data_IF_101474156106
#
_entry.id   IF_101474156106
#
_cell.length_a   1.000
_cell.length_b   1.000
_cell.length_c   1.000
_cell.angle_alpha   90.00
_cell.angle_beta   90.00
_cell.angle_gamma   90.00
#
_symmetry.space_group_name_H-M   'P 1'
#
loop_
_entity.id
_entity.type
_entity.pdbx_description
1 polymer ?
#
# COMPACT_ATOMS: atom_id res chain seq x y z
N UNK A 1 -21.30 -16.76 -4.31
CA UNK A 1 -21.48 -15.12 -3.97
C UNK A 1 -20.60 -14.00 -5.37
N UNK A 2 -21.79 -13.64 -6.24
CA UNK A 2 -20.61 -12.49 -7.03
C UNK A 2 -19.10 -11.76 -6.24
N UNK A 3 -18.52 -11.97 -6.60
CA UNK A 3 -16.98 -11.47 -5.76
C UNK A 3 -16.81 -10.07 -6.49
N UNK A 4 -17.69 -8.97 -6.48
CA UNK A 4 -17.11 -7.30 -6.83
C UNK A 4 -15.94 -7.34 -7.19
N UNK A 5 -15.20 -6.30 -8.07
CA UNK A 5 -13.77 -6.46 -8.41
C UNK A 5 -13.52 -4.48 -7.56
N UNK A 6 -13.30 -4.87 -6.59
CA UNK A 6 -13.20 -3.75 -5.07
C UNK A 6 -12.06 -2.66 -6.13
N UNK A 7 -11.19 -2.89 -6.82
CA UNK A 7 -9.96 -1.70 -7.23
C UNK A 7 -11.10 -1.37 -8.36
N UNK A 8 -12.14 -1.23 -8.64
CA UNK A 8 -12.85 -0.28 -10.04
C UNK A 8 -12.72 1.13 -8.90
N UNK A 9 -12.50 1.36 -7.73
CA UNK A 9 -12.11 2.89 -7.15
C UNK A 9 -11.10 3.61 -8.17
N UNK A 10 -10.62 2.83 -8.54
CA UNK A 10 -9.05 3.34 -9.82
C UNK A 10 -9.83 4.16 -11.23
N UNK A 11 -11.23 3.64 -11.59
CA UNK A 11 -12.05 3.67 -12.53
C UNK A 11 -11.46 3.63 -14.06
N UNK A 12 -11.60 4.06 -14.84
CA UNK A 12 -11.34 3.16 -16.67
C UNK A 12 -10.57 2.93 -16.78
N UNK A 13 -9.08 3.30 -16.08
CA UNK A 13 -7.49 3.11 -16.34
C UNK A 13 -7.52 1.53 -16.22
N UNK A 14 -7.96 1.35 -14.95
CA UNK A 14 -7.88 0.22 -14.26
C UNK A 14 -8.44 -1.00 -14.77
N UNK A 15 -9.41 -0.22 -15.67
CA UNK A 15 -10.65 -1.23 -16.04
C UNK A 15 -10.17 -1.91 -16.95
N UNK A 16 -9.70 -0.78 -18.32
CA UNK A 16 -8.86 -0.90 -19.42
C UNK A 16 -7.81 -2.24 -19.09
N UNK A 17 -6.89 -2.06 -18.13
CA UNK A 17 -5.79 -2.97 -17.81
C UNK A 17 -6.60 -4.12 -17.66
N UNK A 18 -7.10 -4.47 -16.94
CA UNK A 18 -7.98 -5.63 -16.54
C UNK A 18 -8.43 -6.40 -17.97
N UNK A 19 -9.00 -5.53 -18.54
CA UNK A 19 -9.94 -6.21 -19.98
C UNK A 19 -8.96 -6.46 -20.85
N UNK A 20 -7.69 -5.65 -21.08
CA UNK A 20 -6.61 -6.27 -21.90
C UNK A 20 -5.55 -7.50 -20.44
N UNK A 21 -5.69 -7.56 -20.16
CA UNK A 21 -5.25 -9.37 -19.22
C UNK A 21 -6.08 -10.12 -19.28
N UNK A 22 -7.36 -9.97 -19.16
CA UNK A 22 -8.55 -10.69 -18.85
C UNK A 22 -8.89 -11.51 -20.74
N UNK A 23 -8.20 -10.61 -21.93
CA UNK A 23 -8.25 -10.87 -23.17
C UNK A 23 -7.00 -11.21 -23.79
N UNK A 24 -6.04 -11.14 -23.07
CA UNK A 24 -4.83 -11.62 -23.01
C UNK A 24 -3.99 -10.87 -24.30
N UNK A 25 -4.96 -9.73 -24.60
CA UNK A 25 -4.40 -9.18 -25.54
C UNK A 25 -3.11 -8.26 -25.05
N UNK A 26 -1.78 -8.85 -25.65
CA UNK A 26 -0.61 -7.76 -25.04
C UNK A 26 -0.45 -6.78 -26.20
N UNK A 27 -0.81 -6.50 -26.99
CA UNK A 27 -0.81 -5.39 -28.39
C UNK A 27 -1.01 -4.08 -27.52
N UNK A 28 -2.45 -4.53 -26.83
CA UNK A 28 -3.24 -3.11 -26.34
C UNK A 28 -2.55 -3.29 -25.09
N UNK A 29 -1.88 -4.13 -24.15
CA UNK A 29 -1.66 -3.85 -22.85
C UNK A 29 -0.68 -2.88 -23.15
N UNK A 30 0.24 -3.29 -23.49
CA UNK A 30 1.69 -2.30 -24.02
C UNK A 30 1.72 -0.96 -24.60
N UNK A 31 0.71 -1.11 -25.34
CA UNK A 31 -0.45 0.34 -25.79
C UNK A 31 -0.91 1.27 -24.44
N UNK A 32 -1.63 0.80 -23.45
CA UNK A 32 -2.10 1.05 -22.06
C UNK A 32 -1.16 1.77 -21.14
N UNK A 33 0.32 0.75 -21.59
CA UNK A 33 1.53 1.41 -20.35
C UNK A 33 2.10 2.16 -21.26
N UNK A 34 2.45 2.09 -22.39
CA UNK A 34 3.25 2.69 -23.28
C UNK A 34 2.83 4.78 -23.28
N UNK A 35 1.24 4.67 -23.07
CA UNK A 35 0.68 5.53 -23.62
C UNK A 35 0.37 6.65 -22.77
N UNK A 36 0.60 6.28 -20.96
CA UNK A 36 0.59 6.52 -19.55
C UNK A 36 1.62 6.90 -19.30
N UNK A 37 2.96 6.85 -19.59
CA UNK A 37 4.10 7.25 -19.17
C UNK A 37 4.74 8.34 -18.49
N UNK A 38 3.46 9.26 -18.05
CA UNK A 38 3.34 10.29 -17.40
C UNK A 38 3.86 10.18 -15.82
N UNK A 39 3.57 8.65 -15.29
CA UNK A 39 3.47 8.62 -14.00
C UNK A 39 3.84 6.96 -13.95
N UNK A 40 5.33 6.32 -14.21
CA UNK A 40 5.58 4.63 -14.32
C UNK A 40 4.59 4.08 -13.11
N UNK A 41 5.07 4.53 -11.83
CA UNK A 41 5.06 4.30 -10.56
C UNK A 41 3.58 3.37 -10.36
N UNK A 42 2.60 4.54 -10.92
CA UNK A 42 1.30 3.90 -10.65
C UNK A 42 0.77 3.30 -11.29
N UNK A 43 1.11 3.24 -13.06
CA UNK A 43 0.85 2.45 -14.12
C UNK A 43 1.19 0.88 -13.37
N UNK A 44 2.95 0.76 -12.47
CA UNK A 44 3.14 -0.51 -12.26
C UNK A 44 2.41 -0.83 -11.05
N UNK A 45 1.52 -0.29 -10.00
CA UNK A 45 0.42 0.00 -9.11
C UNK A 45 -0.68 -1.04 -9.47
N UNK A 46 -1.23 -0.04 -10.70
CA UNK A 46 -2.23 -0.80 -11.48
C UNK A 46 -2.15 -2.02 -11.93
N UNK A 47 -1.18 -2.18 -12.38
CA UNK A 47 -1.05 -4.08 -12.90
C UNK A 47 -0.91 -4.53 -12.18
N UNK A 48 -0.23 -4.17 -11.16
CA UNK A 48 -0.11 -5.29 -9.90
C UNK A 48 -1.47 -5.58 -9.26
N UNK A 49 -2.15 -4.66 -9.02
CA UNK A 49 -3.70 -4.79 -8.74
C UNK A 49 -4.48 -5.37 -9.25
N UNK A 50 -4.23 -5.37 -10.66
CA UNK A 50 -5.27 -6.21 -11.89
C UNK A 50 -4.80 -7.40 -11.28
N UNK A 51 -3.04 -7.92 -11.28
CA UNK A 51 -3.04 -9.33 -11.54
C UNK A 51 -3.82 -10.40 -9.76
N UNK A 52 -4.01 -9.25 -8.49
CA UNK A 52 -4.84 -10.09 -7.95
C UNK A 52 -5.98 -11.15 -8.11
N UNK A 53 -7.07 -10.68 -9.31
CA UNK A 53 -7.76 -11.10 -9.74
C UNK A 53 -7.62 -12.48 -10.60
N UNK A 54 -6.27 -12.18 -11.46
CA UNK A 54 -6.11 -13.58 -12.15
C UNK A 54 -5.30 -14.16 -11.36
N UNK A 55 -4.41 -14.10 -10.35
CA UNK A 55 -3.53 -14.94 -9.49
C UNK A 55 -4.10 -15.37 -8.25
N UNK A 56 -5.38 -14.67 -8.01
CA UNK A 56 -6.51 -15.79 -6.99
C UNK A 56 -6.45 -17.17 -7.52
N UNK A 57 -7.31 -16.62 -9.07
CA UNK A 57 -7.53 -17.94 -8.98
C UNK A 57 -6.28 -19.25 -9.98
N UNK A 58 -5.33 -18.84 -10.17
CA UNK A 58 -4.43 -19.51 -10.36
C UNK A 58 -3.41 -19.97 -8.96
N UNK A 59 -3.13 -21.37 -9.33
CA UNK A 59 -1.58 -21.94 -8.49
C UNK A 59 -0.67 -21.12 -8.20
N UNK A 60 0.00 -20.85 -9.62
CA UNK A 60 1.22 -19.84 -9.89
C UNK A 60 1.16 -18.79 -11.23
N UNK A 61 1.82 -17.82 -10.95
CA UNK A 61 2.42 -16.80 -11.19
C UNK A 61 3.06 -17.05 -12.79
N UNK A 62 3.71 -18.47 -12.87
CA UNK A 62 4.63 -19.19 -14.47
C UNK A 62 3.40 -19.74 -15.39
N UNK A 63 1.99 -19.37 -14.78
CA UNK A 63 0.87 -20.04 -15.84
C UNK A 63 0.31 -18.92 -16.35
N UNK A 64 0.51 -17.27 -15.65
CA UNK A 64 0.71 -16.02 -16.48
C UNK A 64 1.34 -15.76 -17.26
N UNK A 65 2.21 -15.90 -16.97
CA UNK A 65 3.77 -15.79 -17.81
C UNK A 65 3.61 -16.59 -18.80
N UNK A 66 3.57 -17.76 -19.31
CA UNK A 66 2.95 -18.75 -20.12
C UNK A 66 2.00 -18.44 -21.45
N UNK A 67 0.83 -17.99 -20.45
CA UNK A 67 -0.12 -17.41 -20.83
C UNK A 67 -0.19 -15.89 -22.05
N UNK A 68 0.37 -15.02 -21.45
CA UNK A 68 0.22 -13.97 -21.60
C UNK A 68 2.18 -13.46 -22.44
N UNK A 69 2.76 -14.33 -21.98
CA UNK A 69 3.97 -13.82 -22.55
C UNK A 69 4.47 -12.60 -22.17
N UNK A 70 4.46 -12.02 -20.88
CA UNK A 70 4.95 -11.01 -20.30
C UNK A 70 6.46 -11.16 -20.23
N UNK A 71 7.28 -11.76 -19.91
CA UNK A 71 8.76 -11.66 -19.98
C UNK A 71 9.49 -10.11 -20.25
N UNK A 72 8.74 -9.12 -21.14
CA UNK A 72 9.19 -8.31 -21.41
C UNK A 72 8.73 -7.74 -20.17
N UNK A 73 7.84 -7.57 -19.61
CA UNK A 73 7.28 -6.05 -18.41
C UNK A 73 8.23 -6.10 -17.39
N UNK A 74 9.30 -4.99 -16.90
CA UNK A 74 9.88 -4.72 -15.78
C UNK A 74 8.87 -5.05 -14.69
N UNK A 75 7.72 -5.55 -14.14
CA UNK A 75 6.65 -5.35 -13.54
C UNK A 75 7.29 -6.81 -12.86
N UNK A 76 7.40 -7.63 -13.89
CA UNK A 76 7.84 -9.06 -12.85
C UNK A 76 9.36 -9.31 -12.59
N UNK A 77 9.80 -7.97 -12.39
CA UNK A 77 11.08 -7.86 -11.34
C UNK A 77 10.66 -8.18 -9.74
N UNK A 78 9.56 -7.78 -9.59
CA UNK A 78 9.06 -8.07 -7.78
C UNK A 78 8.33 -9.46 -8.13
N UNK A 79 8.15 -10.23 -9.45
CA UNK A 79 7.46 -11.57 -8.86
C UNK A 79 7.43 -12.03 -7.44
N UNK A 80 8.76 -12.33 -7.15
CA UNK A 80 8.66 -13.46 -5.75
C UNK A 80 7.90 -12.57 -4.71
N UNK A 81 7.85 -11.15 -4.85
CA UNK A 81 7.54 -10.87 -4.04
C UNK A 81 5.92 -10.64 -4.14
N UNK A 82 5.12 -10.88 -4.94
CA UNK A 82 4.21 -10.86 -5.03
C UNK A 82 3.64 -12.70 -5.04
N UNK A 83 4.22 -13.34 -5.49
CA UNK A 83 4.06 -14.84 -5.15
C UNK A 83 4.22 -14.33 -3.37
N UNK A 84 5.16 -14.39 -2.91
CA UNK A 84 4.76 -14.41 -1.03
C UNK A 84 4.19 -13.62 -1.26
N UNK A 85 3.30 -12.60 -1.19
CA UNK A 85 2.15 -12.15 -0.95
C UNK A 85 1.15 -12.67 -0.73
N UNK A 86 0.48 -13.40 -2.07
CA UNK A 86 -0.07 -13.90 -2.14
C UNK A 86 -0.39 -15.18 -1.24
N UNK A 87 0.82 -15.91 -1.21
CA UNK A 87 0.85 -17.00 -0.75
C UNK A 87 0.63 -16.92 1.13
N UNK A 88 1.49 -15.64 1.43
CA UNK A 88 0.71 -14.99 3.21
C UNK A 88 -0.71 -14.66 3.10
N UNK A 89 -0.98 -14.03 2.13
CA UNK A 89 -2.57 -14.20 2.11
C UNK A 89 -3.88 -15.36 2.30
N UNK A 90 -3.46 -16.23 1.27
CA UNK A 90 -3.89 -17.60 1.46
C UNK A 90 -3.41 -18.20 2.30
N UNK A 91 -2.52 -17.63 3.57
CA UNK A 91 -2.64 -18.81 4.43
C UNK A 91 -3.47 -18.34 5.69
N UNK A 92 -4.21 -16.85 5.74
CA UNK A 92 -5.07 -16.60 6.62
C UNK A 92 -6.37 -16.98 6.00
N UNK A 93 -6.70 -17.91 6.26
CA UNK A 93 -8.05 -18.85 5.74
C UNK A 93 -9.10 -18.59 6.24
N UNK A 94 -8.85 -18.01 7.42
CA UNK A 94 -10.16 -16.68 8.44
C UNK A 94 -10.54 -15.91 7.92
N UNK A 95 -9.54 -14.97 7.03
CA UNK A 95 -9.30 -13.55 6.78
C UNK A 95 -9.84 -13.23 5.02
N UNK A 96 -10.83 -14.42 4.43
CA UNK A 96 -10.65 -14.35 2.72
C UNK A 96 -11.51 -12.63 2.36
N UNK A 97 -12.31 -12.50 3.57
CA UNK A 97 -12.82 -11.19 3.16
C UNK A 97 -11.86 -9.60 3.00
N UNK A 98 -10.90 -9.68 3.93
CA UNK A 98 -9.79 -9.14 3.95
C UNK A 98 -8.71 -9.16 3.05
N UNK A 99 -8.62 -10.27 2.28
CA UNK A 99 -7.90 -11.14 1.19
C UNK A 99 -7.21 -9.77 0.53
N UNK A 100 -8.36 -8.89 -0.32
CA UNK A 100 -8.25 -7.89 -1.09
C UNK A 100 -7.51 -6.37 -0.65
N UNK A 101 -8.04 -6.22 0.64
CA UNK A 101 -7.52 -5.19 1.28
C UNK A 101 -6.01 -5.20 1.65
N UNK A 102 -5.60 -6.13 1.96
CA UNK A 102 -3.94 -6.96 2.80
C UNK A 102 -3.16 -6.65 1.35
N UNK A 103 -3.91 -7.20 0.05
CA UNK A 103 -3.30 -7.37 -1.08
C UNK A 103 -2.91 -5.64 -1.83
N UNK A 104 -4.37 -4.64 -1.78
CA UNK A 104 -3.78 -3.47 -1.68
C UNK A 104 -2.96 -2.61 -1.30
N UNK A 105 -3.32 -2.79 0.17
CA UNK A 105 -2.24 -2.25 1.21
C UNK A 105 -0.72 -2.69 0.82
N UNK A 106 -0.61 -3.90 0.44
CA UNK A 106 0.70 -4.56 0.60
C UNK A 106 1.32 -3.74 -1.35
N UNK A 107 0.62 -3.52 -2.04
CA UNK A 107 1.11 -2.98 -3.57
C UNK A 107 1.49 -1.40 -3.16
N UNK A 108 0.56 -0.37 -2.17
CA UNK A 108 0.41 0.57 -1.61
C UNK A 108 1.84 0.83 -0.83
N UNK A 109 2.25 0.13 0.03
CA UNK A 109 3.12 -0.24 1.14
C UNK A 109 4.53 -0.22 -0.15
N UNK A 110 4.74 -0.92 -0.75
CA UNK A 110 6.10 -0.95 -1.81
C UNK A 110 5.90 -0.17 -3.21
N UNK A 111 5.09 1.13 -2.95
CA UNK A 111 4.97 2.24 -3.96
C UNK A 111 6.18 2.55 -3.92
N UNK A 112 6.68 2.92 -2.65
CA UNK A 112 7.84 4.01 -2.52
C UNK A 112 7.01 5.01 -1.90
N UNK A 113 6.03 5.79 -1.59
CA UNK A 113 5.95 6.87 -1.41
C UNK A 113 5.91 6.73 0.37
N UNK A 114 6.63 7.95 0.51
CA UNK A 114 6.96 8.46 1.90
C UNK A 114 6.44 8.86 2.54
N UNK A 115 5.15 8.84 2.41
CA UNK A 115 4.01 9.10 3.40
C UNK A 115 3.52 8.18 4.36
N UNK A 116 3.41 6.62 3.69
CA UNK A 116 3.48 5.38 4.26
C UNK A 116 5.01 4.27 4.37
N UNK A 117 5.68 5.28 4.88
CA UNK A 117 7.21 4.42 4.92
C UNK A 117 6.74 3.98 6.31
N UNK A 118 5.89 4.56 7.43
CA UNK A 118 5.63 4.14 8.72
C UNK A 118 5.00 2.47 8.38
N UNK A 119 4.11 2.26 7.74
CA UNK A 119 3.58 1.55 7.39
C UNK A 119 4.60 -0.18 6.41
N UNK A 120 5.67 0.01 5.69
CA UNK A 120 6.34 -0.10 5.35
C UNK A 120 7.48 -0.50 6.20
N UNK A 121 8.04 0.17 7.22
CA UNK A 121 8.82 -0.43 8.43
C UNK A 121 7.86 -1.35 9.25
N UNK A 122 6.59 -1.41 9.37
CA UNK A 122 6.16 -2.28 10.49
C UNK A 122 5.55 -3.58 9.44
N UNK A 123 5.81 -3.57 8.17
CA UNK A 123 5.45 -4.69 7.96
C UNK A 123 6.88 -5.34 7.23
N UNK A 124 7.85 -4.56 7.53
CA UNK A 124 9.07 -5.37 6.68
C UNK A 124 10.31 -5.14 8.02
N UNK A 125 10.22 -4.42 8.73
CA UNK A 125 11.12 -3.97 9.81
C UNK A 125 10.74 -3.23 11.30
N UNK A 126 10.02 -4.33 11.79
CA UNK A 126 9.16 -3.82 12.92
C UNK A 126 9.91 -3.23 14.13
N UNK A 127 11.72 -3.72 14.23
CA UNK A 127 12.23 -3.72 14.90
C UNK A 127 12.67 -2.07 15.07
N UNK A 128 12.91 -1.72 13.53
CA UNK A 128 13.15 -0.21 13.68
C UNK A 128 12.41 1.11 14.04
N UNK A 129 10.93 0.48 13.92
CA UNK A 129 9.53 1.47 14.92
C UNK A 129 9.48 1.27 16.53
N UNK A 130 10.66 0.96 16.95
CA UNK A 130 10.61 0.46 18.76
C UNK A 130 10.11 2.05 18.73
N UNK A 131 9.37 2.23 19.97
CA UNK A 131 9.19 3.58 20.70
C UNK A 131 9.03 4.76 19.71
N UNK A 132 8.21 4.19 18.31
CA UNK A 132 7.63 5.38 17.54
C UNK A 132 5.92 5.38 18.49
N UNK A 133 5.18 6.31 17.98
CA UNK A 133 3.97 6.69 18.57
C UNK A 133 3.03 6.56 17.13
N UNK A 134 2.39 5.17 17.06
CA UNK A 134 1.66 4.86 16.34
C UNK A 134 -0.08 5.83 16.15
N UNK A 135 -0.17 6.07 14.86
CA UNK A 135 -1.89 6.30 14.61
C UNK A 135 -2.87 5.29 15.55
N UNK A 136 -3.69 6.28 16.07
CA UNK A 136 -5.01 5.96 16.68
C UNK A 136 -4.16 4.92 18.02
N UNK A 137 -2.87 5.26 18.54
CA UNK A 137 -2.72 4.80 19.80
C UNK A 137 -3.41 6.09 20.63
N UNK A 138 -3.92 5.03 22.31
CA UNK A 138 -4.17 6.42 23.11
C UNK A 138 -3.45 7.38 23.59
N UNK A 139 -3.16 8.03 23.30
CA UNK A 139 -2.61 9.34 23.49
C UNK A 139 -2.92 9.81 25.18
N UNK A 140 -2.24 9.17 26.20
CA UNK A 140 -2.26 10.09 27.31
C UNK A 140 -2.05 11.32 27.22
N UNK A 141 -3.32 11.87 27.42
CA UNK A 141 -3.66 12.93 27.29
C UNK A 141 -2.44 14.19 27.18
N UNK A 142 -2.58 15.15 26.43
CA UNK A 142 -1.68 15.66 26.54
C UNK A 142 -1.32 16.10 27.91
N UNK A 143 -2.37 16.32 28.29
CA UNK A 143 -2.86 17.26 29.74
C UNK A 143 -2.36 16.85 30.92
N UNK A 144 -1.32 15.45 30.55
CA UNK A 144 -0.64 14.70 31.41
C UNK A 144 0.87 15.48 31.58
N UNK A 145 1.41 15.50 29.73
CA UNK A 145 2.74 16.41 29.49
C UNK A 145 2.47 17.59 30.10
N UNK A 146 1.17 18.27 29.83
CA UNK A 146 0.84 19.53 30.28
C UNK A 146 1.00 19.58 31.93
N UNK A 147 0.30 18.60 32.38
CA UNK A 147 0.42 18.68 34.29
C UNK A 147 2.14 18.81 34.67
N UNK A 148 3.12 17.41 34.19
CA UNK A 148 4.53 17.76 34.70
C UNK A 148 5.16 18.94 34.14
N UNK A 149 4.92 20.00 33.66
CA UNK A 149 5.59 21.27 33.47
C UNK A 149 4.62 22.10 34.02
N UNK A 150 4.31 22.31 35.08
CA UNK A 150 3.34 23.14 36.29
C UNK A 150 4.48 23.00 37.70
N UNK A 151 5.30 22.09 37.65
CA UNK A 151 6.22 21.99 38.71
C UNK A 151 7.90 22.21 38.31
N UNK A 152 8.32 22.55 36.92
CA UNK A 152 9.59 23.07 36.69
C UNK A 152 10.03 24.22 36.05
N UNK A 153 10.68 25.17 36.98
CA UNK A 153 11.05 26.55 36.76
C UNK A 153 11.71 26.39 35.62
N UNK A 154 12.67 25.59 34.28
CA UNK A 154 13.84 25.46 33.64
C UNK A 154 13.64 24.96 32.82
N UNK A 155 12.39 24.05 31.91
CA UNK A 155 12.08 23.65 31.01
C UNK A 155 11.76 24.45 29.69
N UNK A 156 12.31 24.52 28.25
CA UNK A 156 12.37 25.63 27.58
C UNK A 156 11.20 24.51 26.57
N UNK A 157 10.21 24.48 27.11
CA UNK A 157 8.58 23.92 25.94
C UNK A 157 8.08 25.50 25.65
N UNK A 158 8.28 26.24 24.89
CA UNK A 158 7.12 27.01 24.24
C UNK A 158 6.21 26.92 23.33
N UNK A 159 4.78 26.92 24.35
CA UNK A 159 3.26 26.62 23.54
C UNK A 159 2.52 27.37 22.74
N UNK A 160 2.50 26.82 21.45
CA UNK A 160 1.83 27.23 20.46
C UNK A 160 0.65 27.17 20.41
N UNK A 161 -0.15 27.92 19.50
CA UNK A 161 -1.70 27.46 19.01
C UNK A 161 -1.45 28.02 17.46
N UNK A 162 -2.53 26.87 16.55
CA UNK A 162 -2.54 27.26 15.60
C UNK A 162 -3.68 28.37 15.34
N UNK A 163 -3.92 28.80 14.27
CA UNK A 163 -5.34 29.92 13.73
C UNK A 163 -6.53 29.00 14.36
N UNK A 164 -6.54 27.58 13.52
CA UNK A 164 -7.68 26.78 13.93
C UNK A 164 -7.62 26.09 15.38
N UNK A 165 -6.67 26.95 16.48
CA UNK A 165 -6.58 26.10 17.83
C UNK A 165 -6.14 24.71 17.80
N UNK A 166 -5.54 24.62 17.31
CA UNK A 166 -4.87 23.49 17.43
C UNK A 166 -3.45 23.20 18.29
N UNK A 167 -3.09 22.83 19.70
CA UNK A 167 -1.94 23.10 20.14
C UNK A 167 -0.89 22.61 19.93
N UNK A 168 0.20 23.01 19.90
CA UNK A 168 1.87 22.13 20.01
C UNK A 168 2.75 23.20 19.88
N UNK A 169 3.87 22.31 20.59
CA UNK A 169 4.87 22.33 21.43
C UNK A 169 6.42 22.84 20.24
N UNK A 170 7.06 23.96 21.04
CA UNK A 170 8.48 23.83 20.63
C UNK A 170 8.99 23.75 21.15
N UNK A 171 10.42 22.60 21.20
CA UNK A 171 11.51 22.95 22.22
C UNK A 171 12.94 23.86 21.69
N UNK A 172 13.27 24.04 22.15
CA UNK A 172 15.35 24.45 21.87
C UNK A 172 15.76 23.62 21.06
#
# INVERSE_FOLDING_TARGET
>A
MTSYDKYLVYGEYYKRICDSLSSCNLEDLLSIIQLDMYDENKTTSLLQLSLYKELTNLPSLDILEDKINIKNLAILEDKIKIQTCLFAIRSFSTLESYSSILYHFWILVNSGNASIHLFLLLATSPQKVDGWFFPAMPNDNLSEVFGLNQKDTKNSFLFYACPRGHPYVITD
#
